data_IF_388240871465
#
_entry.id   IF_388240871465
#
_cell.length_a   1.000
_cell.length_b   1.000
_cell.length_c   1.000
_cell.angle_alpha   90.00
_cell.angle_beta   90.00
_cell.angle_gamma   90.00
#
_symmetry.space_group_name_H-M   'P 1'
#
loop_
_entity.id
_entity.type
_entity.pdbx_description
1 polymer ?
#
# COMPACT_ATOMS: atom_id res chain seq x y z
N UNK A 1 -19.01 -5.76 -6.66
CA UNK A 1 -18.55 -6.54 -6.85
C UNK A 1 -17.24 -7.01 -7.29
N UNK A 2 -16.82 -8.54 -7.18
CA UNK A 2 -15.66 -8.69 -6.93
C UNK A 2 -14.79 -8.66 -7.95
N UNK A 3 -14.34 -7.30 -8.01
CA UNK A 3 -13.07 -6.51 -8.88
C UNK A 3 -11.64 -7.47 -8.61
N UNK A 4 -11.25 -8.01 -7.65
CA UNK A 4 -9.71 -8.27 -7.09
C UNK A 4 -10.17 -10.01 -7.67
N UNK A 5 -11.51 -11.06 -8.01
CA UNK A 5 -11.55 -11.92 -8.14
C UNK A 5 -11.32 -12.76 -6.74
N UNK A 6 -11.69 -12.20 -5.62
CA UNK A 6 -11.47 -12.81 -4.41
C UNK A 6 -12.58 -14.44 -4.58
N UNK A 7 -13.33 -13.99 -5.01
CA UNK A 7 -14.53 -15.43 -5.12
C UNK A 7 -14.02 -16.39 -5.97
N UNK A 8 -13.31 -15.91 -7.10
CA UNK A 8 -12.46 -17.21 -7.62
C UNK A 8 -10.82 -18.00 -6.97
N UNK A 9 -10.68 -17.36 -6.75
CA UNK A 9 -9.35 -17.53 -5.47
C UNK A 9 -9.87 -19.05 -4.44
N UNK A 10 -11.23 -18.28 -3.35
CA UNK A 10 -11.96 -19.27 -2.75
C UNK A 10 -12.24 -20.29 -3.36
N UNK A 11 -12.67 -20.25 -4.43
CA UNK A 11 -13.30 -21.69 -5.12
C UNK A 11 -12.45 -22.38 -6.02
N UNK A 12 -10.98 -22.06 -6.40
CA UNK A 12 -10.12 -22.40 -6.94
C UNK A 12 -9.19 -22.92 -5.46
N UNK A 13 -8.73 -22.58 -4.62
CA UNK A 13 -8.62 -23.61 -3.14
C UNK A 13 -9.38 -24.73 -2.91
N UNK A 14 -11.02 -24.32 -2.93
CA UNK A 14 -11.81 -25.48 -2.39
C UNK A 14 -11.85 -26.87 -3.44
N UNK A 15 -11.57 -26.09 -4.79
CA UNK A 15 -11.34 -27.24 -5.83
C UNK A 15 -10.04 -28.25 -5.77
N UNK A 16 -8.91 -27.56 -5.39
CA UNK A 16 -7.79 -27.73 -5.22
C UNK A 16 -7.42 -28.71 -3.97
N UNK A 17 -8.17 -28.60 -2.81
CA UNK A 17 -8.81 -28.99 -1.41
C UNK A 17 -9.38 -30.49 -1.82
N UNK A 18 -10.47 -30.56 -2.61
CA UNK A 18 -11.39 -31.79 -3.15
C UNK A 18 -10.33 -32.77 -4.05
N UNK A 19 -9.42 -32.33 -4.46
CA UNK A 19 -8.62 -33.12 -5.57
C UNK A 19 -7.44 -33.58 -4.52
N UNK A 20 -7.00 -32.93 -3.63
CA UNK A 20 -5.70 -33.68 -2.90
C UNK A 20 -6.78 -35.02 -1.69
N UNK A 21 -8.25 -34.20 -1.22
CA UNK A 21 -8.88 -35.75 -0.45
C UNK A 21 -9.18 -36.46 -1.20
N UNK A 22 -8.99 -36.39 -2.54
CA UNK A 22 -9.73 -37.45 -3.09
C UNK A 22 -8.70 -38.84 -3.93
N UNK A 23 -7.49 -38.30 -3.45
CA UNK A 23 -5.92 -38.97 -3.48
C UNK A 23 -4.75 -38.53 -2.41
N UNK A 24 -6.60 -38.79 -1.05
CA UNK A 24 -5.05 -38.66 0.10
C UNK A 24 -4.30 -39.68 0.82
N UNK A 25 -4.45 -41.04 0.23
CA UNK A 25 -3.23 -41.91 0.75
C UNK A 25 -2.45 -42.05 -0.24
N UNK A 26 -1.70 -41.03 -1.26
CA UNK A 26 -0.86 -40.81 -2.18
C UNK A 26 -0.06 -39.24 -1.16
N UNK A 27 -0.95 -38.83 -0.42
CA UNK A 27 -0.52 -37.56 -0.24
C UNK A 27 0.67 -37.86 0.94
N UNK A 28 2.06 -37.28 0.45
CA UNK A 28 3.02 -37.61 1.58
C UNK A 28 3.09 -36.39 2.36
N UNK A 29 3.07 -36.21 3.57
CA UNK A 29 2.92 -34.79 4.76
C UNK A 29 1.89 -34.28 4.84
N UNK A 30 1.17 -33.20 5.16
CA UNK A 30 -0.08 -32.71 5.79
C UNK A 30 -0.14 -31.03 4.98
N UNK A 31 -1.20 -31.27 4.59
CA UNK A 31 -1.69 -29.65 3.63
C UNK A 31 -2.91 -28.93 5.07
N UNK A 32 -2.34 -27.97 4.94
CA UNK A 32 -3.43 -26.54 5.49
C UNK A 32 -3.68 -26.10 4.76
N UNK A 33 -5.27 -25.87 4.13
CA UNK A 33 -5.69 -25.09 3.66
C UNK A 33 -6.09 -23.36 4.24
N UNK A 34 -5.53 -22.68 3.84
CA UNK A 34 -6.11 -21.12 4.25
C UNK A 34 -6.84 -20.19 3.30
N UNK A 35 -7.93 -19.89 4.09
CA UNK A 35 -8.81 -18.97 3.44
C UNK A 35 -8.51 -17.98 4.23
N UNK A 36 -8.12 -16.80 3.97
CA UNK A 36 -7.38 -15.49 4.56
C UNK A 36 -8.34 -14.24 4.70
N UNK A 37 -9.04 -13.66 5.55
CA UNK A 37 -10.22 -12.43 5.58
C UNK A 37 -9.48 -11.63 4.82
N UNK A 38 -9.88 -10.31 4.78
CA UNK A 38 -9.51 -8.79 4.84
C UNK A 38 -8.53 -8.41 4.36
N UNK A 39 -8.17 -9.17 3.23
CA UNK A 39 -6.90 -8.73 2.46
C UNK A 39 -7.13 -7.31 1.85
N UNK A 40 -8.01 -6.47 1.42
CA UNK A 40 -8.29 -5.52 0.87
C UNK A 40 -8.16 -4.31 2.05
N UNK A 41 -8.16 -4.38 3.36
CA UNK A 41 -7.77 -3.23 4.16
C UNK A 41 -8.05 -3.72 5.70
N UNK A 42 -8.01 -4.73 6.16
CA UNK A 42 -7.76 -5.57 7.36
C UNK A 42 -6.15 -6.17 7.98
N UNK A 43 -5.70 -6.37 7.04
CA UNK A 43 -4.40 -6.76 6.98
C UNK A 43 -4.72 -8.14 7.89
N UNK A 44 -5.41 -8.93 7.46
CA UNK A 44 -5.77 -10.42 7.43
C UNK A 44 -5.36 -11.49 7.75
N UNK A 45 -4.41 -11.24 6.98
CA UNK A 45 -3.39 -12.44 6.75
C UNK A 45 -2.17 -12.41 8.05
N UNK A 46 -1.69 -10.93 8.71
CA UNK A 46 -0.62 -10.69 9.80
C UNK A 46 -1.86 -11.31 10.59
N UNK A 47 -2.47 -10.85 10.69
CA UNK A 47 -3.63 -11.10 11.77
C UNK A 47 -3.39 -12.91 12.37
N UNK A 48 -3.78 -13.47 10.95
CA UNK A 48 -3.62 -14.98 11.26
C UNK A 48 -2.32 -15.71 11.80
N UNK A 49 -1.40 -14.95 11.15
CA UNK A 49 0.19 -15.25 11.55
C UNK A 49 0.61 -14.78 13.08
N UNK A 50 0.38 -14.18 13.11
CA UNK A 50 0.20 -13.36 15.17
C UNK A 50 -0.54 -14.68 15.97
N UNK A 51 -1.82 -15.05 15.46
CA UNK A 51 -2.85 -16.53 16.03
C UNK A 51 -2.15 -17.36 15.74
N UNK A 52 -0.69 -17.53 14.83
CA UNK A 52 0.07 -19.04 14.95
C UNK A 52 -0.43 -19.99 14.38
N UNK A 53 -0.89 -19.62 12.55
CA UNK A 53 -2.27 -20.08 11.56
C UNK A 53 -0.72 -20.94 10.79
N UNK A 54 0.72 -20.11 10.95
CA UNK A 54 1.88 -21.27 10.78
C UNK A 54 2.21 -22.29 11.59
N UNK A 55 1.96 -22.36 12.80
CA UNK A 55 2.34 -23.49 13.78
C UNK A 55 1.00 -24.68 13.85
N UNK A 56 1.56 -25.38 14.90
CA UNK A 56 0.24 -26.94 14.78
C UNK A 56 -0.39 -26.82 13.95
N UNK A 57 0.20 -27.70 12.75
CA UNK A 57 1.64 -28.09 12.13
C UNK A 57 2.06 -27.01 11.83
N UNK A 58 3.44 -27.01 12.22
CA UNK A 58 4.35 -25.99 11.81
C UNK A 58 4.11 -25.96 10.03
N UNK A 59 4.39 -25.15 9.31
CA UNK A 59 3.89 -24.78 8.00
C UNK A 59 5.76 -24.47 7.19
N UNK A 60 6.21 -25.61 6.47
CA UNK A 60 7.56 -25.64 5.53
C UNK A 60 7.40 -24.76 4.85
N UNK A 61 6.05 -24.54 3.98
CA UNK A 61 6.20 -23.78 2.81
C UNK A 61 4.80 -23.46 2.94
N UNK A 62 4.43 -22.13 1.98
CA UNK A 62 3.33 -21.82 1.34
C UNK A 62 3.14 -21.04 0.36
N UNK A 63 2.13 -21.76 -0.41
CA UNK A 63 2.06 -20.98 -1.26
C UNK A 63 0.34 -20.58 -2.33
N UNK A 64 0.71 -19.11 -2.79
CA UNK A 64 -0.60 -19.00 -3.35
C UNK A 64 -1.07 -18.67 -4.69
N UNK A 65 -2.48 -18.05 -4.82
CA UNK A 65 -2.18 -17.79 -6.49
C UNK A 65 -3.41 -16.79 -6.49
N UNK A 66 -3.38 -15.84 -7.38
CA UNK A 66 -3.97 -14.96 -7.48
C UNK A 66 -4.65 -14.78 -8.83
N UNK A 67 -5.82 -14.35 -9.50
CA UNK A 67 -5.81 -14.31 -10.91
C UNK A 67 -5.58 -13.10 -11.32
N UNK A 68 -5.29 -12.70 -12.36
CA UNK A 68 -4.76 -11.57 -13.57
C UNK A 68 -5.60 -11.78 -14.54
N UNK A 69 -5.97 -10.44 -14.53
CA UNK A 69 -7.09 -10.59 -16.17
C UNK A 69 -5.85 -10.01 -17.03
N UNK A 70 -4.67 -9.86 -16.86
CA UNK A 70 -3.40 -9.80 -18.08
C UNK A 70 -2.53 -10.97 -18.68
N UNK A 71 -3.09 -11.76 -17.74
CA UNK A 71 -2.48 -13.19 -18.11
C UNK A 71 -3.30 -13.63 -19.17
N UNK A 72 -2.93 -14.33 -20.46
CA UNK A 72 -3.52 -14.63 -21.41
C UNK A 72 -4.01 -16.29 -20.49
N UNK A 73 -5.60 -16.98 -20.99
CA UNK A 73 -6.01 -17.97 -20.66
C UNK A 73 -5.08 -19.57 -20.85
N UNK A 74 -5.24 -20.30 -19.72
CA UNK A 74 -3.84 -21.23 -19.80
C UNK A 74 -3.16 -20.82 -19.66
N UNK A 75 -2.26 -19.86 -18.93
CA UNK A 75 -0.94 -19.48 -18.74
C UNK A 75 -0.82 -19.34 -17.19
N UNK A 76 0.58 -19.58 -16.39
CA UNK A 76 0.75 -19.32 -14.94
C UNK A 76 1.68 -18.55 -14.76
N UNK A 77 1.55 -17.07 -14.43
CA UNK A 77 2.66 -16.42 -13.71
C UNK A 77 3.53 -16.67 -12.82
N UNK A 78 4.94 -16.60 -12.85
CA UNK A 78 5.64 -16.88 -11.29
C UNK A 78 6.51 -15.81 -11.24
N UNK A 79 6.26 -15.24 -9.99
CA UNK A 79 7.79 -13.72 -10.00
C UNK A 79 9.16 -14.98 -9.02
N UNK A 80 10.03 -14.70 -9.44
CA UNK A 80 11.29 -15.57 -9.10
C UNK A 80 11.20 -14.60 -8.13
N UNK A 81 11.13 -13.54 -7.58
CA UNK A 81 11.97 -12.90 -6.35
C UNK A 81 10.28 -11.52 -6.14
N UNK A 82 10.42 -10.64 -6.18
CA UNK A 82 9.67 -9.49 -5.61
C UNK A 82 8.38 -10.14 -6.77
N UNK A 83 7.45 -10.06 -6.21
CA UNK A 83 6.20 -10.46 -6.98
C UNK A 83 5.11 -8.99 -6.89
N UNK A 84 5.11 -8.39 -5.47
CA UNK A 84 3.54 -7.69 -5.13
C UNK A 84 4.25 -6.42 -4.28
N UNK A 85 4.27 -5.15 -4.79
CA UNK A 85 4.99 -4.25 -4.28
C UNK A 85 4.35 -4.05 -2.73
N UNK A 86 5.02 -3.67 -1.29
CA UNK A 86 4.56 -2.88 -0.63
C UNK A 86 3.07 -1.87 -0.39
N UNK A 87 2.57 -2.14 0.33
CA UNK A 87 1.44 -0.58 0.27
C UNK A 87 1.39 -0.07 1.27
N UNK A 88 1.45 1.49 1.24
CA UNK A 88 1.79 2.14 2.42
C UNK A 88 0.30 3.14 1.66
N UNK A 89 0.23 3.77 3.36
CA UNK A 89 -0.75 4.99 3.20
C UNK A 89 -0.43 5.83 3.83
N UNK A 90 -0.58 7.28 3.41
CA UNK A 90 0.28 8.40 4.19
C UNK A 90 -1.11 9.57 4.28
N UNK A 91 -1.03 10.14 5.56
CA UNK A 91 -2.05 11.50 5.34
C UNK A 91 -1.42 12.80 5.50
N UNK A 92 -1.46 13.83 4.73
CA UNK A 92 -0.95 15.20 5.52
C UNK A 92 -1.70 15.90 5.88
N UNK A 93 -2.08 17.27 6.83
CA UNK A 93 -2.48 17.82 7.00
C UNK A 93 -1.74 18.97 7.21
N UNK A 94 -2.35 20.16 6.28
CA UNK A 94 -1.49 21.34 6.36
C UNK A 94 -1.98 22.35 7.26
N UNK A 95 -1.61 23.00 8.26
CA UNK A 95 -2.65 23.09 9.44
C UNK A 95 -2.45 24.98 9.44
N UNK A 96 -2.97 25.67 8.76
CA UNK A 96 -2.48 27.32 8.56
C UNK A 96 -3.39 28.44 9.40
N UNK A 97 -3.52 29.54 8.89
CA UNK A 97 -4.96 30.68 9.84
C UNK A 97 -5.74 30.84 8.57
N UNK A 98 -7.25 30.68 8.80
CA UNK A 98 -8.24 30.83 7.77
C UNK A 98 -8.86 32.33 7.82
N UNK A 99 -9.23 32.92 6.91
CA UNK A 99 -10.17 34.23 6.90
C UNK A 99 -10.50 34.53 5.75
N UNK A 100 -10.96 35.62 5.40
CA UNK A 100 -11.81 36.29 4.23
C UNK A 100 -10.53 36.61 3.30
N UNK A 101 -10.87 35.84 1.90
CA UNK A 101 -10.18 35.58 0.79
C UNK A 101 -10.00 36.95 0.38
N UNK A 102 -10.15 38.58 0.88
CA UNK A 102 -10.01 39.45 0.13
C UNK A 102 -8.77 39.90 0.92
N UNK A 103 -8.59 39.38 1.95
CA UNK A 103 -7.67 39.87 3.03
C UNK A 103 -6.37 38.73 3.32
N UNK A 104 -5.90 38.08 2.30
CA UNK A 104 -4.94 37.00 2.38
C UNK A 104 -3.41 37.52 3.19
N UNK A 105 -3.49 38.63 3.31
CA UNK A 105 -2.06 39.16 4.20
C UNK A 105 -2.34 39.05 5.63
N UNK A 106 -3.26 38.54 6.44
CA UNK A 106 -3.74 38.23 7.68
C UNK A 106 -3.92 36.84 7.90
N UNK A 107 -3.88 36.04 6.74
CA UNK A 107 -4.27 34.70 6.99
C UNK A 107 -2.82 33.80 6.67
N UNK A 108 -2.77 32.78 7.05
CA UNK A 108 -1.77 31.48 6.76
C UNK A 108 -2.66 30.32 5.20
N UNK A 109 -2.59 30.89 3.83
CA UNK A 109 -3.29 30.03 3.13
C UNK A 109 -2.87 28.31 3.21
N UNK A 110 -3.37 27.48 3.57
CA UNK A 110 -3.13 25.99 2.96
C UNK A 110 -3.05 25.65 2.11
N UNK A 111 -4.48 26.05 1.06
CA UNK A 111 -4.63 25.64 -0.12
C UNK A 111 -3.47 25.85 -1.15
N UNK A 112 -2.85 27.20 -0.92
CA UNK A 112 -1.57 27.66 -1.93
C UNK A 112 -0.83 26.73 -1.34
N UNK A 113 -0.35 26.69 -0.01
CA UNK A 113 1.00 25.90 0.45
C UNK A 113 0.78 24.26 -0.06
N UNK A 114 -0.11 23.46 -0.01
CA UNK A 114 -0.93 22.23 -0.30
C UNK A 114 -0.46 22.33 -2.10
N UNK A 115 -0.45 23.07 -2.44
CA UNK A 115 -0.50 23.16 -4.27
C UNK A 115 0.79 22.99 -4.47
N UNK A 116 1.57 23.51 -3.59
CA UNK A 116 3.10 23.84 -3.52
C UNK A 116 3.60 21.95 -3.33
N UNK A 117 3.31 21.84 -1.90
CA UNK A 117 3.44 20.55 -1.36
C UNK A 117 3.12 19.05 -2.41
N UNK A 118 1.75 19.11 -3.29
CA UNK A 118 2.13 17.77 -4.13
C UNK A 118 2.93 18.29 -5.05
N UNK A 119 3.04 19.26 -5.66
CA UNK A 119 4.42 19.48 -6.73
C UNK A 119 5.77 18.89 -5.87
N UNK A 120 6.21 18.98 -4.81
CA UNK A 120 7.12 18.72 -4.23
C UNK A 120 7.12 17.04 -3.79
N UNK A 121 5.98 16.28 -3.50
CA UNK A 121 5.70 14.68 -3.33
C UNK A 121 6.22 14.54 -4.81
N UNK A 122 5.40 14.99 -5.85
CA UNK A 122 5.85 14.35 -7.15
C UNK A 122 7.49 14.06 -7.81
N UNK A 123 8.08 15.16 -6.79
CA UNK A 123 9.64 15.23 -7.77
C UNK A 123 10.45 14.31 -6.52
N UNK A 124 10.31 13.83 -5.42
CA UNK A 124 10.83 12.62 -4.76
C UNK A 124 11.26 11.49 -5.42
N UNK A 125 10.27 10.51 -6.21
CA UNK A 125 10.59 9.25 -6.92
C UNK A 125 11.63 9.78 -7.90
N UNK A 126 11.00 10.66 -8.93
CA UNK A 126 12.27 11.56 -9.96
C UNK A 126 13.41 12.48 -9.29
N UNK A 127 13.57 12.52 -8.10
CA UNK A 127 14.65 13.53 -8.04
C UNK A 127 15.80 13.02 -6.65
N UNK A 128 15.14 11.54 -5.82
CA UNK A 128 15.45 11.33 -5.15
C UNK A 128 15.81 9.44 -4.51
N UNK A 129 15.64 9.17 -5.83
CA UNK A 129 15.06 7.32 -5.87
C UNK A 129 16.22 7.22 -6.71
N UNK A 130 16.70 6.50 -6.48
CA UNK A 130 17.48 5.46 -7.59
C UNK A 130 16.93 5.26 -8.84
N UNK A 131 16.85 5.59 -10.10
CA UNK A 131 16.53 5.19 -11.10
C UNK A 131 16.01 3.47 -11.54
N UNK A 132 17.11 3.01 -11.02
CA UNK A 132 16.69 2.06 -11.21
C UNK A 132 16.29 0.96 -10.18
N UNK A 133 15.79 1.49 -8.80
CA UNK A 133 14.87 1.16 -7.99
C UNK A 133 13.12 1.44 -8.14
N UNK A 134 12.55 0.85 -8.03
CA UNK A 134 11.07 1.11 -7.71
C UNK A 134 10.20 1.75 -7.11
N UNK A 135 9.64 2.54 -7.19
CA UNK A 135 8.73 3.43 -6.26
C UNK A 135 7.73 4.30 -6.37
N UNK A 136 6.55 4.43 -5.80
CA UNK A 136 5.53 5.39 -6.08
C UNK A 136 5.19 6.30 -4.99
N UNK A 137 4.22 7.70 -5.36
CA UNK A 137 4.05 8.15 -4.49
C UNK A 137 2.23 8.28 -5.06
N UNK A 138 1.60 8.25 -4.82
CA UNK A 138 0.32 9.17 -4.79
C UNK A 138 -0.74 9.86 -4.33
N UNK A 139 -0.88 10.99 -4.97
CA UNK A 139 -1.98 11.82 -4.07
C UNK A 139 -3.20 11.62 -4.39
N UNK A 140 -3.87 10.75 -3.39
CA UNK A 140 -5.72 10.64 -4.32
C UNK A 140 -6.66 11.38 -3.92
N UNK A 141 -6.64 12.18 -2.73
CA UNK A 141 -7.65 12.72 -2.14
C UNK A 141 -7.23 14.34 -1.43
N UNK A 142 -7.10 14.91 -2.26
CA UNK A 142 -7.13 16.41 -1.10
C UNK A 142 -8.68 17.18 -0.81
N UNK A 143 -8.48 17.36 0.43
CA UNK A 143 -10.25 17.98 1.11
C UNK A 143 -9.88 19.32 1.95
N UNK A 144 -10.46 20.35 1.62
CA UNK A 144 -10.17 21.77 2.61
C UNK A 144 -11.40 22.74 2.03
N UNK A 145 -11.68 23.94 2.35
CA UNK A 145 -12.68 24.44 2.16
C UNK A 145 -14.15 24.42 2.21
N UNK A 146 -14.82 25.39 2.52
CA UNK A 146 -16.02 25.60 2.62
C UNK A 146 -17.13 26.06 1.55
N UNK A 147 -16.20 27.50 0.97
CA UNK A 147 -16.72 28.89 0.39
C UNK A 147 -15.66 29.06 -0.47
N UNK A 148 -16.28 29.59 -1.46
CA UNK A 148 -15.06 30.22 -2.65
C UNK A 148 -14.20 31.25 -2.01
N UNK A 149 -14.61 32.30 -1.20
CA UNK A 149 -14.55 33.41 -0.52
C UNK A 149 -13.34 32.90 0.51
N UNK A 150 -13.45 32.50 1.26
CA UNK A 150 -12.96 31.73 2.77
C UNK A 150 -11.87 30.90 2.35
N UNK A 151 -10.85 32.16 3.05
CA UNK A 151 -9.55 30.86 3.10
C UNK A 151 -9.67 29.82 4.30
N UNK A 152 -9.95 28.73 4.84
CA UNK A 152 -9.68 27.79 5.36
C UNK A 152 -8.60 27.55 6.59
N UNK A 153 -8.74 27.26 7.39
CA UNK A 153 -8.18 26.68 8.52
C UNK A 153 -6.90 25.50 8.62
N UNK A 154 -7.66 24.59 7.43
CA UNK A 154 -6.82 23.29 7.03
C UNK A 154 -6.88 22.72 5.58
N UNK A 155 -6.21 22.26 5.06
CA UNK A 155 -5.93 21.11 3.71
C UNK A 155 -5.73 20.17 4.64
N UNK A 156 -6.63 18.56 3.87
CA UNK A 156 -5.86 16.95 4.40
C UNK A 156 -5.35 16.67 2.93
N UNK A 157 -3.99 15.87 2.64
CA UNK A 157 -3.98 15.32 1.27
C UNK A 157 -3.74 13.71 2.05
N UNK A 158 -4.57 12.58 1.29
CA UNK A 158 -4.44 11.30 1.67
C UNK A 158 -3.89 10.86 0.43
N UNK A 159 -3.17 9.68 0.71
CA UNK A 159 -2.14 9.26 -0.61
C UNK A 159 -1.80 7.90 -0.22
N UNK A 160 -1.19 7.07 -1.22
CA UNK A 160 -0.34 5.90 -0.99
C UNK A 160 0.71 6.04 -1.99
N UNK A 161 1.51 4.78 -1.14
CA UNK A 161 3.08 4.35 -1.05
C UNK A 161 3.16 3.23 -1.34
N UNK A 162 3.79 2.44 -3.03
CA UNK A 162 4.47 1.54 -3.38
C UNK A 162 6.03 1.52 -3.37
N UNK A 163 6.35 0.85 -3.27
CA UNK A 163 7.81 0.31 -3.29
C UNK A 163 7.88 -1.16 -3.35
N UNK A 164 9.34 -1.70 -4.14
CA UNK A 164 10.05 -3.39 -4.26
C UNK A 164 10.90 -3.76 -2.92
N UNK A 165 11.45 -2.55 -2.85
CA UNK A 165 12.75 -2.82 -1.28
C UNK A 165 11.97 -2.36 -0.31
N UNK A 166 12.37 -2.88 0.86
CA UNK A 166 12.20 -2.19 2.56
C UNK A 166 13.11 -0.80 2.42
N UNK A 167 14.33 -0.43 1.67
CA UNK A 167 15.04 0.71 2.17
C UNK A 167 14.22 2.06 1.19
N UNK A 168 13.64 1.60 0.14
CA UNK A 168 13.41 2.68 -0.78
C UNK A 168 11.86 2.53 0.10
N UNK A 169 11.05 2.18 0.54
CA UNK A 169 10.08 1.86 1.36
C UNK A 169 10.31 3.41 2.68
N UNK A 170 11.59 3.14 3.30
CA UNK A 170 11.70 4.15 4.39
C UNK A 170 11.86 5.33 3.48
N UNK A 171 12.85 5.22 2.13
CA UNK A 171 13.41 6.61 2.26
C UNK A 171 12.23 7.55 0.99
N UNK A 172 11.21 6.81 1.21
CA UNK A 172 10.01 7.23 0.25
C UNK A 172 8.91 7.92 1.42
N UNK A 173 9.04 7.39 2.68
CA UNK A 173 8.16 7.93 3.95
C UNK A 173 8.84 8.85 4.27
N UNK A 174 10.27 8.89 4.64
CA UNK A 174 11.08 10.19 5.17
C UNK A 174 11.17 11.33 4.44
N UNK A 175 11.16 11.20 2.94
CA UNK A 175 11.41 12.17 1.93
C UNK A 175 9.66 13.26 1.82
N UNK A 176 8.73 12.34 2.29
CA UNK A 176 7.20 12.47 2.27
C UNK A 176 7.13 13.73 3.74
N UNK A 177 8.01 13.50 4.94
CA UNK A 177 7.48 14.06 5.68
C UNK A 177 8.46 15.14 6.02
N UNK A 178 9.74 15.30 5.18
CA UNK A 178 10.49 15.81 4.70
C UNK A 178 9.88 17.20 3.82
N UNK A 179 9.26 17.03 3.02
CA UNK A 179 8.71 18.21 2.00
C UNK A 179 7.53 18.40 2.72
N UNK A 180 7.10 17.68 3.41
CA UNK A 180 5.69 18.43 4.25
C UNK A 180 6.27 19.35 5.48
N UNK A 181 7.21 18.83 6.22
CA UNK A 181 8.03 19.63 6.72
C UNK A 181 8.28 21.35 6.33
N UNK A 182 9.12 20.86 4.93
CA UNK A 182 9.52 22.62 4.06
C UNK A 182 8.67 23.11 3.82
N UNK A 183 7.36 22.33 3.26
CA UNK A 183 6.44 23.33 2.10
C UNK A 183 5.73 23.98 3.89
N UNK A 184 5.64 23.05 5.07
CA UNK A 184 4.71 24.01 6.19
C UNK A 184 5.56 25.66 6.53
N UNK A 185 7.01 24.87 7.05
CA UNK A 185 8.17 25.97 7.35
C UNK A 185 7.86 27.00 6.27
N UNK A 186 8.13 27.04 4.97
CA UNK A 186 7.74 28.09 4.00
C UNK A 186 6.82 28.98 3.99
N UNK A 187 5.36 28.45 4.33
CA UNK A 187 4.44 29.22 4.31
C UNK A 187 3.98 29.20 5.64
N UNK A 188 4.65 29.34 7.38
CA UNK A 188 4.52 29.57 7.92
C UNK A 188 3.86 29.32 9.00
N UNK A 189 3.62 28.04 8.97
CA UNK A 189 2.07 27.26 9.61
C UNK A 189 2.67 25.75 10.11
N UNK A 190 2.09 24.96 10.85
CA UNK A 190 1.94 23.67 10.74
C UNK A 190 1.55 22.67 10.05
N UNK A 191 2.08 21.34 10.40
CA UNK A 191 1.74 20.32 9.43
C UNK A 191 1.19 18.86 10.41
N UNK A 192 0.56 18.40 10.03
CA UNK A 192 0.48 16.54 10.72
C UNK A 192 0.67 15.52 9.73
N UNK A 193 1.76 14.86 9.83
CA UNK A 193 2.20 13.69 9.03
C UNK A 193 2.07 12.56 9.75
N UNK A 194 0.84 11.44 9.49
CA UNK A 194 0.91 10.52 9.17
C UNK A 194 0.87 9.36 8.31
N UNK A 195 1.80 8.05 8.43
CA UNK A 195 1.74 6.94 7.53
C UNK A 195 1.73 5.62 8.59
N UNK A 196 0.75 4.87 7.08
CA UNK A 196 0.36 3.77 7.99
C UNK A 196 0.85 2.62 7.20
N UNK A 197 2.00 1.53 7.29
CA UNK A 197 2.56 0.85 6.98
C UNK A 197 1.52 -0.53 6.68
N UNK A 198 1.00 -0.70 5.46
CA UNK A 198 0.18 -1.89 5.21
C UNK A 198 1.35 -3.34 4.86
N UNK A 199 0.97 -4.29 3.75
CA UNK A 199 1.69 -5.33 3.48
C UNK A 199 3.03 -4.89 2.88
N UNK A 200 4.33 -5.86 3.41
CA UNK A 200 5.16 -5.60 3.31
C UNK A 200 5.66 -5.97 1.53
N UNK A 201 6.80 -5.91 0.97
CA UNK A 201 6.90 -6.75 -0.26
C UNK A 201 6.74 -7.60 -0.53
N UNK A 202 6.29 -8.73 -0.50
CA UNK A 202 5.85 -10.32 -1.70
C UNK A 202 7.65 -10.24 -2.43
N UNK A 203 8.25 -11.30 -1.18
CA UNK A 203 9.46 -11.45 -2.05
C UNK A 203 9.13 -13.12 -1.91
N UNK A 204 9.59 -14.31 -2.94
CA UNK A 204 9.36 -15.32 -3.18
C UNK A 204 10.25 -16.00 -2.84
N UNK A 205 10.77 -17.53 -2.50
CA UNK A 205 11.45 -18.28 -2.16
C UNK A 205 12.11 -18.61 -2.94
N UNK A 206 13.36 -18.72 -3.53
CA UNK A 206 13.84 -19.35 -5.03
C UNK A 206 13.49 -20.53 -5.16
N UNK A 207 13.66 -21.65 -4.37
CA UNK A 207 13.22 -22.56 -4.51
C UNK A 207 12.73 -23.37 -4.47
N UNK A 208 11.09 -22.97 -3.67
CA UNK A 208 9.80 -22.53 -3.55
C UNK A 208 9.22 -22.50 -5.10
N UNK A 209 10.12 -21.48 -5.73
CA UNK A 209 9.79 -20.86 -7.00
C UNK A 209 9.96 -22.00 -8.20
N UNK A 210 11.07 -22.49 -7.87
CA UNK A 210 11.34 -23.47 -8.77
C UNK A 210 10.43 -24.70 -8.70
N UNK A 211 10.01 -24.35 -7.93
CA UNK A 211 8.57 -26.50 -7.86
C UNK A 211 7.29 -25.97 -8.34
N UNK A 212 7.36 -24.81 -8.63
CA UNK A 212 6.25 -24.62 -9.64
C UNK A 212 6.48 -24.36 -11.18
#
# INVERSE_FOLDING_TARGET
MHACGHDAHVAILLGVAKFFFSMKDQVRGNIKWIFQPAEEGGGGGRIMVEEGILENPNVDAIFGAHVFPFLPYGKVGVYEREGLAATDRFSIKMIGQGGHAASPHVTKDPILATGHLITQIHSIVSRNINPLESGVITVGKVSGGTAFNIIPDEVELLGTVRSLDPQVREELRSKLEQVAQGAARSFGMNYQFDFEYGYPVLINDLKMTQLV
#
